data_IF_059646916027
#
_entry.id   IF_059646916027
#
_cell.length_a   1.000
_cell.length_b   1.000
_cell.length_c   1.000
_cell.angle_alpha   90.00
_cell.angle_beta   90.00
_cell.angle_gamma   90.00
#
_symmetry.space_group_name_H-M   'P 1'
#
loop_
_entity.id
_entity.type
_entity.pdbx_description
1 polymer ?
#
# COMPACT_ATOMS: atom_id res chain seq x y z
N UNK A 1 1.75 -52.93 35.75
CA UNK A 1 1.34 -52.70 34.48
C UNK A 1 1.61 -52.02 33.70
N UNK A 2 2.47 -51.63 32.96
CA UNK A 2 2.68 -50.60 32.09
C UNK A 2 1.93 -50.64 31.08
N UNK A 3 0.62 -49.61 30.77
CA UNK A 3 0.20 -50.10 29.50
C UNK A 3 0.91 -49.55 28.38
N UNK A 4 1.05 -49.93 26.61
CA UNK A 4 1.91 -49.65 25.78
C UNK A 4 1.40 -48.41 25.28
N UNK A 5 2.49 -47.58 25.41
CA UNK A 5 1.97 -46.00 24.36
C UNK A 5 2.21 -46.59 22.95
N UNK A 6 0.42 -46.20 22.61
CA UNK A 6 0.66 -46.19 21.07
C UNK A 6 1.48 -45.23 20.03
N UNK A 7 2.23 -46.10 19.44
CA UNK A 7 3.49 -44.96 18.71
C UNK A 7 2.03 -43.96 17.76
N UNK A 8 2.48 -42.89 17.31
CA UNK A 8 1.80 -41.91 16.88
C UNK A 8 1.20 -42.87 15.20
N UNK A 9 0.38 -42.61 14.47
CA UNK A 9 -0.21 -43.20 13.55
C UNK A 9 0.49 -42.72 12.59
N UNK A 10 1.06 -43.81 11.73
CA UNK A 10 2.17 -43.75 10.58
C UNK A 10 1.39 -42.79 9.56
N UNK A 11 2.25 -41.45 9.31
CA UNK A 11 1.42 -41.07 8.22
C UNK A 11 1.48 -42.08 6.78
N UNK A 12 0.50 -41.85 6.15
CA UNK A 12 0.15 -43.14 5.08
C UNK A 12 0.60 -41.96 4.27
N UNK A 13 2.11 -42.39 3.65
CA UNK A 13 2.40 -41.32 2.40
C UNK A 13 1.30 -41.99 0.90
N UNK A 14 0.85 -41.20 0.50
CA UNK A 14 0.44 -41.08 -0.27
C UNK A 14 1.00 -40.91 -1.42
N UNK A 15 0.74 -42.69 -2.43
CA UNK A 15 1.57 -42.98 -3.63
C UNK A 15 1.50 -41.74 -5.09
N UNK A 16 2.38 -41.73 -5.19
CA UNK A 16 2.38 -40.59 -6.72
C UNK A 16 1.75 -41.10 -7.69
N UNK A 17 1.38 -42.07 -7.85
CA UNK A 17 0.20 -42.50 -8.90
C UNK A 17 -1.09 -42.54 -8.77
N UNK A 18 -1.38 -42.10 -6.90
CA UNK A 18 -2.52 -41.61 -6.89
C UNK A 18 -2.79 -39.70 -6.64
N UNK A 19 -1.81 -39.72 -6.28
CA UNK A 19 -1.32 -37.82 -6.77
C UNK A 19 -1.35 -37.62 -8.18
N UNK A 20 -0.87 -38.22 -9.10
CA UNK A 20 -0.72 -37.28 -10.66
C UNK A 20 -2.12 -37.21 -11.18
N UNK A 21 -2.91 -38.32 -10.99
CA UNK A 21 -4.10 -37.92 -11.63
C UNK A 21 -5.46 -36.61 -11.07
N UNK A 22 -5.20 -36.47 -9.69
CA UNK A 22 -5.44 -35.90 -8.73
C UNK A 22 -5.26 -34.62 -9.21
N UNK A 23 -3.75 -34.29 -9.48
CA UNK A 23 -2.95 -33.30 -9.81
C UNK A 23 -3.54 -32.59 -11.27
N UNK A 24 -3.70 -33.61 -11.89
CA UNK A 24 -4.24 -33.38 -13.36
C UNK A 24 -5.02 -32.89 -13.56
N UNK A 25 -6.44 -33.11 -12.58
CA UNK A 25 -7.50 -32.71 -12.68
C UNK A 25 -7.39 -31.05 -12.17
N UNK A 26 -6.72 -30.99 -10.90
CA UNK A 26 -6.99 -29.35 -10.24
C UNK A 26 -6.25 -28.06 -11.30
N UNK A 27 -5.09 -28.81 -11.46
CA UNK A 27 -4.28 -27.64 -12.43
C UNK A 27 -4.91 -27.17 -13.87
N UNK A 28 -6.37 -28.00 -14.53
CA UNK A 28 -7.00 -27.84 -15.31
C UNK A 28 -7.31 -25.95 -15.39
N UNK A 29 -8.11 -26.02 -14.81
CA UNK A 29 -8.58 -24.33 -14.07
C UNK A 29 -7.23 -23.34 -14.46
N UNK A 30 -5.96 -23.48 -14.00
CA UNK A 30 -4.78 -22.83 -14.18
C UNK A 30 -4.86 -22.97 -15.57
N UNK A 31 -4.89 -24.03 -16.71
CA UNK A 31 -4.52 -23.86 -17.91
C UNK A 31 -5.34 -23.28 -18.56
N UNK A 32 -6.70 -23.26 -17.98
CA UNK A 32 -7.56 -22.70 -18.83
C UNK A 32 -7.04 -20.92 -19.12
N UNK A 33 -7.16 -20.02 -17.56
CA UNK A 33 -6.80 -19.04 -16.97
C UNK A 33 -5.48 -18.54 -17.82
N UNK A 34 -4.68 -19.47 -18.14
CA UNK A 34 -3.29 -19.01 -19.49
C UNK A 34 -3.78 -18.55 -20.30
N UNK A 35 -4.17 -19.72 -21.00
CA UNK A 35 -4.38 -19.85 -22.11
C UNK A 35 -5.58 -18.50 -22.81
N UNK A 36 -6.54 -17.91 -21.69
CA UNK A 36 -7.16 -16.86 -21.85
C UNK A 36 -6.55 -15.25 -21.83
N UNK A 37 -5.48 -15.53 -20.71
CA UNK A 37 -4.37 -14.39 -20.86
C UNK A 37 -3.73 -14.17 -22.11
N UNK A 38 -3.44 -15.51 -22.73
CA UNK A 38 -2.99 -15.40 -24.20
C UNK A 38 -3.10 -14.82 -25.50
N UNK A 39 -4.72 -15.22 -25.35
CA UNK A 39 -6.01 -15.13 -26.65
C UNK A 39 -5.97 -13.43 -26.11
N UNK A 40 -6.21 -13.12 -25.18
CA UNK A 40 -6.68 -11.61 -24.54
C UNK A 40 -5.66 -10.78 -24.28
N UNK A 41 -4.58 -10.64 -24.82
CA UNK A 41 -3.56 -9.82 -24.43
C UNK A 41 -3.50 -8.07 -24.44
N UNK A 42 -4.40 -8.07 -25.28
CA UNK A 42 -5.41 -6.47 -26.01
C UNK A 42 -6.17 -5.92 -25.31
N UNK A 43 -7.10 -6.47 -25.30
CA UNK A 43 -8.57 -6.41 -24.10
C UNK A 43 -8.64 -5.49 -22.73
N UNK A 44 -9.67 -5.08 -22.64
CA UNK A 44 -9.72 -4.22 -21.57
C UNK A 44 -10.29 -5.43 -20.20
N UNK A 45 -9.77 -6.49 -20.28
CA UNK A 45 -9.88 -7.55 -19.17
C UNK A 45 -9.20 -8.17 -19.11
N UNK A 46 -8.13 -7.71 -19.14
CA UNK A 46 -6.53 -8.62 -18.44
C UNK A 46 -6.31 -8.23 -17.06
N UNK A 47 -6.82 -7.38 -16.17
CA UNK A 47 -7.01 -7.18 -15.12
C UNK A 47 -7.61 -9.22 -14.60
N UNK A 48 -9.01 -9.07 -14.93
CA UNK A 48 -9.90 -9.96 -14.29
C UNK A 48 -8.88 -11.55 -14.62
N UNK A 49 -8.54 -11.65 -16.01
CA UNK A 49 -8.00 -12.84 -16.41
C UNK A 49 -6.16 -12.98 -15.79
N UNK A 50 -5.95 -11.67 -15.61
CA UNK A 50 -4.42 -12.21 -14.53
C UNK A 50 -4.82 -12.27 -12.90
N UNK A 51 -6.02 -12.22 -12.51
CA UNK A 51 -6.27 -12.81 -10.97
C UNK A 51 -6.66 -13.72 -11.15
N UNK A 52 -7.29 -14.06 -12.41
CA UNK A 52 -7.93 -16.05 -12.51
C UNK A 52 -6.40 -16.52 -12.51
N UNK A 53 -5.40 -16.91 -13.34
CA UNK A 53 -3.87 -17.29 -13.38
C UNK A 53 -3.45 -17.16 -11.76
N UNK A 54 -3.57 -15.76 -11.20
CA UNK A 54 -3.14 -15.61 -10.13
C UNK A 54 -3.71 -16.74 -8.52
N UNK A 55 -5.19 -16.76 -8.70
CA UNK A 55 -6.39 -17.40 -7.73
C UNK A 55 -5.51 -18.92 -8.19
N UNK A 56 -6.09 -19.46 -9.09
CA UNK A 56 -5.75 -20.92 -9.77
C UNK A 56 -4.83 -21.43 -9.10
N UNK A 57 -3.58 -20.28 -9.70
CA UNK A 57 -2.17 -20.66 -9.16
C UNK A 57 -1.58 -20.76 -7.96
N UNK A 58 -2.32 -19.71 -6.98
CA UNK A 58 -2.83 -20.49 -5.66
C UNK A 58 -3.19 -21.73 -4.98
N UNK A 59 -4.15 -22.13 -5.49
CA UNK A 59 -5.03 -22.72 -5.38
C UNK A 59 -4.08 -24.30 -5.50
N UNK A 60 -3.65 -24.30 -6.59
CA UNK A 60 -2.56 -25.22 -7.39
C UNK A 60 -1.74 -25.61 -6.60
N UNK A 61 -0.28 -24.01 -5.90
CA UNK A 61 0.47 -24.65 -4.75
C UNK A 61 0.11 -24.49 -3.25
N UNK A 62 -1.14 -24.71 -3.01
CA UNK A 62 -1.59 -24.93 -1.45
C UNK A 62 -2.18 -26.06 -1.78
N UNK A 63 -2.20 -26.74 -2.95
CA UNK A 63 -2.38 -27.99 -2.92
C UNK A 63 -0.91 -29.17 -3.21
N UNK A 64 -0.19 -28.41 -3.98
CA UNK A 64 1.30 -29.21 -4.33
C UNK A 64 1.83 -29.14 -2.43
N UNK A 65 1.71 -28.20 -1.96
CA UNK A 65 2.20 -28.05 -0.67
C UNK A 65 1.69 -29.43 0.54
N UNK A 66 0.48 -28.79 0.68
CA UNK A 66 0.09 -29.89 1.01
C UNK A 66 0.07 -31.71 1.15
N UNK A 67 0.78 -31.64 0.11
CA UNK A 67 0.96 -33.14 -0.30
C UNK A 67 2.76 -33.27 -0.48
N UNK A 68 3.41 -32.28 0.32
CA UNK A 68 4.94 -32.39 0.31
C UNK A 68 5.65 -32.01 -1.08
N UNK A 69 5.23 -31.62 -1.90
CA UNK A 69 5.45 -31.51 -3.41
C UNK A 69 7.08 -30.96 -3.98
N UNK A 70 6.92 -29.93 -2.59
CA UNK A 70 8.40 -29.27 -2.59
C UNK A 70 9.36 -29.29 -2.42
N UNK A 71 9.76 -30.91 -1.35
CA UNK A 71 10.71 -32.02 -1.22
C UNK A 71 10.24 -33.11 -2.16
N UNK A 72 9.62 -33.03 -3.27
CA UNK A 72 9.31 -34.79 -3.76
C UNK A 72 10.17 -34.20 -5.62
N UNK A 73 10.94 -35.84 -5.54
CA UNK A 73 11.74 -35.23 -6.74
C UNK A 73 10.89 -35.23 -8.07
N UNK A 74 9.69 -35.63 -8.16
CA UNK A 74 9.20 -35.52 -9.19
C UNK A 74 8.25 -34.44 -9.62
N UNK A 75 7.68 -33.65 -8.36
CA UNK A 75 6.80 -32.63 -8.65
C UNK A 75 7.23 -30.98 -8.04
N UNK A 76 8.44 -30.99 -7.41
CA UNK A 76 9.65 -29.95 -6.63
C UNK A 76 9.30 -28.99 -7.91
N UNK A 77 9.28 -29.16 -9.32
CA UNK A 77 9.40 -27.86 -10.28
C UNK A 77 8.30 -27.91 -10.71
N UNK A 78 7.65 -28.37 -11.07
CA UNK A 78 6.09 -27.79 -10.99
C UNK A 78 5.70 -27.16 -10.03
N UNK A 79 6.14 -27.34 -8.84
CA UNK A 79 5.10 -26.10 -7.53
C UNK A 79 5.95 -25.41 -7.41
N UNK A 80 7.69 -25.08 -7.86
CA UNK A 80 8.19 -24.03 -8.09
C UNK A 80 7.57 -23.11 -9.32
N UNK A 81 7.66 -23.78 -10.33
CA UNK A 81 6.74 -22.77 -11.72
C UNK A 81 5.81 -21.79 -11.35
N UNK A 82 4.94 -23.31 -10.86
CA UNK A 82 2.97 -22.77 -10.15
C UNK A 82 3.63 -21.22 -9.49
N UNK A 83 4.41 -21.14 -8.37
CA UNK A 83 4.33 -20.03 -7.47
C UNK A 83 5.53 -19.13 -8.37
N UNK A 84 6.37 -19.34 -9.49
CA UNK A 84 6.58 -18.03 -10.14
C UNK A 84 5.24 -17.54 -11.11
N UNK A 85 4.07 -18.10 -11.68
CA UNK A 85 3.54 -17.78 -12.28
C UNK A 85 2.32 -17.40 -11.39
N UNK A 86 1.86 -17.44 -10.02
CA UNK A 86 0.99 -17.04 -8.78
C UNK A 86 1.91 -15.35 -8.79
N UNK A 87 3.07 -15.60 -8.47
CA UNK A 87 3.73 -13.84 -8.10
C UNK A 87 3.73 -12.91 -9.56
N UNK A 88 4.12 -13.27 -10.53
CA UNK A 88 3.96 -12.66 -11.91
C UNK A 88 2.20 -12.18 -12.19
N UNK A 89 1.74 -13.05 -12.38
CA UNK A 89 0.21 -12.54 -12.69
C UNK A 89 -0.39 -11.59 -11.39
N UNK A 90 -0.01 -11.97 -9.95
CA UNK A 90 -0.51 -10.94 -9.14
C UNK A 90 0.30 -9.51 -9.65
N UNK A 91 1.31 -9.59 -9.67
CA UNK A 91 1.81 -8.04 -10.42
C UNK A 91 1.63 -7.60 -11.46
N UNK A 92 1.21 -8.68 -12.38
CA UNK A 92 0.72 -7.85 -13.96
C UNK A 92 -1.49 -7.64 -13.67
N UNK A 93 -1.94 -8.06 -12.71
CA UNK A 93 -3.00 -7.80 -12.28
C UNK A 93 -2.86 -6.40 -11.81
N UNK A 94 -2.36 -5.97 -10.99
CA UNK A 94 -2.21 -4.66 -10.29
C UNK A 94 -1.54 -3.76 -11.35
N UNK A 95 -0.68 -3.95 -12.19
CA UNK A 95 -0.09 -2.80 -13.33
C UNK A 95 -1.75 -2.69 -14.49
N UNK A 96 -2.44 -3.77 -14.23
CA UNK A 96 -3.96 -3.62 -15.36
C UNK A 96 -4.47 -2.84 -15.19
N UNK A 97 -4.95 -2.49 -13.90
CA UNK A 97 -5.65 -1.60 -13.43
C UNK A 97 -5.10 -0.44 -13.32
N UNK A 98 -4.16 0.53 -13.86
CA UNK A 98 -3.48 1.62 -14.34
C UNK A 98 -3.68 1.59 -15.92
N UNK A 99 -3.65 0.88 -16.59
CA UNK A 99 -3.58 0.89 -17.79
C UNK A 99 -5.46 0.68 -18.49
N UNK A 100 -6.14 -0.31 -17.60
CA UNK A 100 -8.10 -0.26 -18.26
C UNK A 100 -8.91 -0.47 -17.44
N UNK A 101 -8.44 -0.12 -16.00
CA UNK A 101 -9.62 0.22 -15.06
C UNK A 101 -10.41 1.10 -15.24
N UNK A 102 -11.80 1.07 -14.26
CA UNK A 102 -12.61 2.11 -14.01
C UNK A 102 -11.58 3.10 -13.22
N UNK A 103 -10.74 4.03 -13.83
CA UNK A 103 -10.57 5.19 -13.23
C UNK A 103 -11.25 6.18 -12.68
N UNK A 104 -11.66 6.11 -11.74
CA UNK A 104 -12.87 6.41 -10.78
C UNK A 104 -12.02 8.22 -10.24
N UNK A 105 -11.22 8.29 -10.10
CA UNK A 105 -10.67 9.41 -9.85
C UNK A 105 -9.27 10.12 -11.19
N UNK A 106 -9.29 11.03 -11.91
CA UNK A 106 -8.64 11.66 -12.50
C UNK A 106 -6.81 12.28 -12.18
N UNK A 107 -5.98 11.66 -13.27
CA UNK A 107 -4.50 11.82 -12.78
C UNK A 107 -4.60 13.17 -11.99
N UNK A 108 -3.54 13.31 -11.39
CA UNK A 108 -2.94 14.50 -10.95
C UNK A 108 -2.65 15.82 -11.97
N UNK A 109 -1.42 14.84 -12.29
CA UNK A 109 -0.69 15.18 -13.69
C UNK A 109 -1.30 14.39 -14.89
N UNK A 110 -2.04 15.43 -16.13
CA UNK A 110 -2.02 15.19 -16.95
C UNK A 110 -1.00 14.32 -17.84
N UNK A 111 0.36 15.47 -17.93
CA UNK A 111 1.44 14.93 -18.52
C UNK A 111 2.08 13.91 -17.75
N UNK A 112 2.51 13.88 -16.27
CA UNK A 112 2.84 12.53 -15.67
C UNK A 112 2.12 11.02 -16.16
N UNK A 113 0.66 11.98 -15.86
CA UNK A 113 0.01 10.21 -16.77
C UNK A 113 0.01 10.10 -18.04
N UNK A 114 -0.12 10.94 -19.05
CA UNK A 114 0.34 10.91 -20.35
C UNK A 114 1.66 10.97 -20.74
N UNK A 115 2.16 9.29 -21.00
CA UNK A 115 3.63 9.85 -21.19
C UNK A 115 4.55 9.37 -20.32
N UNK A 116 4.10 9.94 -19.03
CA UNK A 116 5.36 9.31 -18.25
C UNK A 116 4.98 7.85 -17.35
N UNK A 117 3.91 7.82 -16.50
CA UNK A 117 3.25 6.82 -16.22
C UNK A 117 3.38 5.42 -16.99
N UNK A 118 2.21 5.60 -18.25
CA UNK A 118 1.88 4.90 -19.03
C UNK A 118 3.43 4.00 -19.80
N UNK A 119 4.23 4.96 -20.05
CA UNK A 119 5.53 4.33 -20.40
C UNK A 119 6.32 3.18 -19.35
N UNK A 120 6.21 3.57 -18.50
CA UNK A 120 6.64 2.64 -17.22
C UNK A 120 5.34 1.36 -16.96
N UNK A 121 4.14 1.64 -16.91
CA UNK A 121 3.19 0.10 -17.27
C UNK A 121 3.46 -0.32 -18.26
N UNK A 122 3.67 0.36 -19.26
CA UNK A 122 3.65 -0.41 -20.93
C UNK A 122 5.08 -1.65 -20.77
N UNK A 123 6.12 -0.77 -20.31
CA UNK A 123 7.48 -1.62 -20.49
C UNK A 123 7.52 -2.83 -19.43
N UNK A 124 6.56 -2.33 -18.21
CA UNK A 124 6.64 -3.43 -16.90
C UNK A 124 5.61 -4.78 -17.74
N UNK A 125 4.59 -4.33 -18.04
CA UNK A 125 3.75 -5.43 -18.14
C UNK A 125 4.62 -6.00 -19.71
N UNK A 126 4.71 -5.46 -20.11
CA UNK A 126 5.75 -6.34 -21.58
C UNK A 126 6.69 -7.58 -21.08
N UNK A 127 7.53 -6.79 -20.28
CA UNK A 127 9.02 -7.79 -19.48
C UNK A 127 7.79 -8.87 -18.72
N UNK A 128 7.32 -8.26 -18.40
CA UNK A 128 6.16 -9.70 -16.99
C UNK A 128 5.59 -10.53 -17.70
N UNK A 129 4.75 -9.86 -19.13
CA UNK A 129 4.12 -11.11 -19.79
C UNK A 129 5.18 -12.02 -20.11
N UNK A 130 6.10 -11.57 -20.92
CA UNK A 130 7.20 -12.34 -21.42
C UNK A 130 7.95 -13.61 -20.22
N UNK A 131 7.85 -12.96 -19.30
CA UNK A 131 8.30 -13.92 -17.94
C UNK A 131 7.31 -14.93 -17.66
N UNK A 132 6.33 -14.41 -18.07
CA UNK A 132 4.70 -15.28 -17.47
C UNK A 132 4.76 -16.41 -18.62
N UNK A 133 4.60 -15.69 -19.96
CA UNK A 133 5.00 -16.93 -20.91
C UNK A 133 6.39 -18.25 -20.78
N UNK A 134 7.18 -18.14 -20.79
CA UNK A 134 8.56 -18.30 -20.72
C UNK A 134 8.32 -19.57 -19.39
N UNK A 135 7.88 -19.38 -17.84
CA UNK A 135 7.63 -19.64 -16.73
C UNK A 135 6.51 -21.23 -17.30
N UNK A 136 5.46 -20.39 -18.08
CA UNK A 136 4.47 -21.47 -18.49
C UNK A 136 4.88 -22.53 -19.19
N UNK A 137 5.61 -21.84 -20.12
CA UNK A 137 6.47 -22.70 -21.39
C UNK A 137 7.09 -23.92 -20.60
N UNK A 138 8.10 -23.35 -19.44
CA UNK A 138 8.33 -24.68 -18.18
C UNK A 138 7.62 -25.33 -17.52
N UNK A 139 6.46 -24.71 -17.29
CA UNK A 139 5.45 -25.57 -16.28
C UNK A 139 4.86 -27.06 -17.24
N UNK A 140 4.49 -26.45 -18.82
CA UNK A 140 3.93 -27.40 -19.32
C UNK A 140 5.57 -28.50 -19.75
N UNK A 141 6.78 -28.06 -19.98
CA UNK A 141 7.84 -28.82 -19.93
C UNK A 141 7.86 -30.22 -18.61
N UNK A 142 8.19 -29.39 -17.34
CA UNK A 142 8.00 -30.25 -16.25
C UNK A 142 6.89 -31.22 -15.86
N UNK A 143 5.88 -30.37 -16.09
CA UNK A 143 4.52 -31.52 -16.12
C UNK A 143 4.55 -32.83 -16.86
N UNK A 144 4.84 -33.06 -18.93
CA UNK A 144 5.37 -33.95 -19.26
C UNK A 144 6.68 -34.86 -18.86
N UNK A 145 7.56 -33.73 -18.25
CA UNK A 145 8.75 -34.61 -17.65
C UNK A 145 8.48 -35.16 -15.93
N UNK A 146 7.33 -35.26 -15.81
CA UNK A 146 6.37 -35.28 -14.05
C UNK A 146 5.78 -36.57 -14.55
N UNK A 147 5.35 -37.18 -16.36
CA UNK A 147 4.77 -38.25 -16.44
C UNK A 147 3.33 -37.67 -15.87
N UNK A 148 2.91 -36.65 -16.49
CA UNK A 148 1.53 -36.23 -16.35
C UNK A 148 0.83 -36.06 -17.61
N UNK A 149 -0.09 -36.50 -18.19
CA UNK A 149 -0.83 -36.19 -19.39
C UNK A 149 -1.42 -34.66 -19.54
N UNK A 150 -1.21 -34.31 -21.42
CA UNK A 150 -1.37 -32.91 -21.17
C UNK A 150 -2.83 -32.44 -21.27
N UNK A 151 -2.72 -31.55 -20.87
CA UNK A 151 -3.63 -30.07 -20.65
C UNK A 151 -3.91 -29.72 -21.80
N UNK A 152 -5.34 -30.00 -22.52
CA UNK A 152 -5.44 -29.20 -23.22
C UNK A 152 -6.14 -27.96 -22.84
N UNK A 153 -5.71 -26.86 -23.02
CA UNK A 153 -6.25 -25.95 -22.24
C UNK A 153 -7.52 -25.59 -23.36
N UNK A 154 -9.31 -25.23 -22.49
CA UNK A 154 -10.35 -24.51 -23.33
C UNK A 154 -10.07 -23.15 -22.97
N UNK A 155 -10.40 -22.38 -24.19
CA UNK A 155 -10.68 -21.50 -24.58
C UNK A 155 -12.41 -21.19 -23.85
N UNK A 156 -12.58 -20.53 -22.49
CA UNK A 156 -13.39 -20.62 -22.03
C UNK A 156 -13.67 -18.99 -22.58
N UNK A 157 -14.98 -18.89 -23.54
CA UNK A 157 -15.48 -17.27 -23.61
C UNK A 157 -15.09 -16.84 -22.01
N UNK A 158 -14.35 -16.12 -21.67
CA UNK A 158 -14.60 -14.54 -20.88
C UNK A 158 -15.92 -14.08 -21.51
N UNK A 159 -16.83 -13.67 -20.93
CA UNK A 159 -17.80 -13.40 -20.92
C UNK A 159 -17.53 -11.74 -20.91
N UNK A 160 -17.32 -11.17 -22.54
CA UNK A 160 -16.90 -9.69 -22.89
C UNK A 160 -18.07 -9.21 -22.25
N UNK A 161 -17.94 -8.60 -21.11
CA UNK A 161 -19.00 -7.36 -20.34
C UNK A 161 -18.55 -6.36 -21.02
N UNK A 162 -19.46 -5.70 -21.99
CA UNK A 162 -19.76 -4.36 -21.72
C UNK A 162 -19.01 -3.23 -20.83
N UNK A 163 -18.98 -2.31 -21.20
CA UNK A 163 -18.61 -1.34 -19.87
C UNK A 163 -19.45 -1.48 -19.02
N UNK A 164 -19.58 -1.42 -17.65
CA UNK A 164 -20.23 -1.61 -16.86
C UNK A 164 -21.42 -0.51 -16.93
N UNK A 165 -22.69 -0.47 -17.37
CA UNK A 165 -23.61 0.10 -17.14
C UNK A 165 -23.30 1.04 -15.51
N UNK A 166 -23.05 2.47 -15.19
CA UNK A 166 -23.16 2.88 -14.12
C UNK A 166 -24.36 3.10 -13.69
N UNK A 167 -25.24 3.12 -12.49
CA UNK A 167 -26.04 3.37 -12.12
C UNK A 167 -26.43 4.64 -11.82
N UNK A 168 -27.60 5.62 -11.91
CA UNK A 168 -27.15 6.99 -11.80
C UNK A 168 -27.20 7.03 -9.91
N UNK A 169 -26.78 8.24 -9.62
CA UNK A 169 -26.67 8.84 -8.27
C UNK A 169 -28.02 9.12 -7.89
N UNK A 170 -29.03 7.80 -7.82
CA UNK A 170 -30.46 8.25 -7.24
C UNK A 170 -30.86 7.60 -5.41
N UNK A 171 -29.53 7.63 -5.39
CA UNK A 171 -29.44 7.74 -3.51
C UNK A 171 -29.45 9.32 -3.09
N UNK A 172 -31.06 9.64 -2.69
CA UNK A 172 -31.17 11.00 -2.05
C UNK A 172 -30.41 10.73 -0.90
N UNK A 173 -29.29 11.80 -0.68
CA UNK A 173 -28.29 11.92 0.76
C UNK A 173 -29.30 12.43 1.61
N UNK A 174 -29.94 11.83 2.59
CA UNK A 174 -30.66 12.20 3.85
C UNK A 174 -30.11 12.92 4.86
N UNK A 175 -28.80 12.92 4.32
CA UNK A 175 -27.78 13.10 5.16
C UNK A 175 -27.55 15.12 5.30
N UNK A 176 -28.46 15.54 5.55
CA UNK A 176 -28.11 16.98 6.91
C UNK A 176 -27.52 15.78 7.96
N UNK A 177 -26.72 15.58 7.81
CA UNK A 177 -25.64 15.41 8.97
C UNK A 177 -24.19 16.50 9.25
N UNK A 178 -25.63 16.99 9.89
CA UNK A 178 -24.68 17.76 11.03
C UNK A 178 -23.47 18.42 10.21
N UNK A 179 -22.77 19.42 10.12
CA UNK A 179 -21.65 19.75 9.93
C UNK A 179 -20.59 19.99 10.80
N UNK A 180 -20.83 19.15 11.36
CA UNK A 180 -19.51 19.47 12.98
C UNK A 180 -18.50 20.04 12.28
N UNK A 181 -18.14 21.32 13.38
CA UNK A 181 -16.42 21.62 13.09
C UNK A 181 -15.42 20.41 12.66
N UNK A 182 -15.62 19.52 13.51
CA UNK A 182 -14.77 18.52 12.71
C UNK A 182 -14.59 18.35 11.62
N UNK A 183 -16.21 18.15 10.87
CA UNK A 183 -15.58 17.91 9.55
C UNK A 183 -14.77 18.65 8.61
N UNK A 184 -14.77 19.64 8.64
CA UNK A 184 -14.10 21.19 8.28
C UNK A 184 -12.60 20.45 8.02
N UNK A 185 -12.28 19.83 9.21
CA UNK A 185 -10.67 19.75 9.44
C UNK A 185 -10.05 18.23 8.64
N UNK A 186 -11.52 17.21 8.46
CA UNK A 186 -11.11 16.34 7.32
C UNK A 186 -10.13 16.21 6.59
N UNK A 187 -10.49 17.31 5.38
CA UNK A 187 -9.44 17.41 4.19
C UNK A 187 -7.99 18.27 4.27
N UNK A 188 -7.87 19.05 5.51
CA UNK A 188 -6.58 19.32 5.56
C UNK A 188 -6.01 18.20 6.19
N UNK A 189 -6.50 17.46 7.36
CA UNK A 189 -5.91 16.24 7.71
C UNK A 189 -4.99 14.93 6.91
N UNK A 190 -6.23 15.18 5.65
CA UNK A 190 -5.52 13.74 5.11
C UNK A 190 -4.50 14.28 4.10
N UNK A 191 -4.47 16.05 3.95
CA UNK A 191 -3.39 16.59 2.58
C UNK A 191 -2.33 16.57 3.60
N UNK A 192 -2.32 16.84 4.74
CA UNK A 192 -1.42 16.88 5.38
C UNK A 192 -0.39 15.27 5.63
N UNK A 193 -1.32 14.32 6.07
CA UNK A 193 -1.17 12.81 5.79
C UNK A 193 -0.05 12.46 4.29
N UNK A 194 -1.13 13.34 3.58
CA UNK A 194 -0.01 12.59 2.16
C UNK A 194 1.34 13.36 1.95
N UNK A 195 1.21 14.66 2.59
CA UNK A 195 2.57 15.22 2.30
C UNK A 195 3.72 14.63 3.17
N UNK A 196 3.14 14.58 4.51
CA UNK A 196 4.09 13.97 5.49
C UNK A 196 4.39 12.39 4.70
N UNK A 197 3.49 11.60 4.28
CA UNK A 197 3.99 10.03 3.72
C UNK A 197 4.83 10.31 2.61
N UNK A 198 5.20 11.40 1.78
CA UNK A 198 5.63 11.79 0.64
C UNK A 198 6.96 12.14 1.26
N UNK A 199 6.91 13.40 2.43
CA UNK A 199 8.41 13.42 2.56
C UNK A 199 8.95 12.79 3.74
N UNK A 200 8.29 11.29 3.93
CA UNK A 200 9.07 10.18 4.71
C UNK A 200 9.82 9.30 3.62
N UNK A 201 9.10 9.15 2.42
CA UNK A 201 9.82 8.46 1.34
C UNK A 201 11.52 8.91 1.55
N UNK A 202 12.53 7.57 1.50
CA UNK A 202 13.83 7.97 1.16
C UNK A 202 13.87 7.81 -0.37
N UNK A 203 14.77 8.89 -0.40
CA UNK A 203 14.52 9.51 -2.03
C UNK A 203 15.84 8.63 -2.43
N UNK A 204 16.58 8.06 -1.66
CA UNK A 204 17.82 6.74 -2.39
C UNK A 204 16.96 5.57 -2.63
N UNK A 205 16.00 5.54 -2.41
CA UNK A 205 15.40 4.07 -3.48
C UNK A 205 14.62 4.19 -4.97
N UNK A 206 14.69 5.96 -5.31
CA UNK A 206 14.50 6.32 -6.24
C UNK A 206 15.58 6.23 -7.26
N UNK A 207 16.77 6.11 -6.82
CA UNK A 207 18.12 6.22 -7.66
C UNK A 207 17.57 5.21 -8.91
N UNK A 208 18.20 5.13 -10.17
CA UNK A 208 17.94 4.66 -11.40
C UNK A 208 19.09 3.33 -11.58
N UNK A 209 18.49 2.48 -11.28
CA UNK A 209 19.83 1.08 -11.28
C UNK A 209 20.09 0.92 -12.75
N UNK A 210 21.73 1.09 -12.86
CA UNK A 210 22.13 1.13 -14.14
C UNK A 210 22.45 -0.44 -14.44
N UNK A 211 22.68 -0.68 -15.79
CA UNK A 211 23.31 -2.38 -16.15
C UNK A 211 24.80 -2.39 -15.50
N UNK A 212 24.78 -3.27 -14.79
CA UNK A 212 25.91 -3.62 -14.26
C UNK A 212 26.32 -3.11 -12.42
N UNK A 213 24.66 -2.57 -11.90
CA UNK A 213 24.88 -2.62 -10.43
C UNK A 213 24.63 -3.38 -9.36
N UNK A 214 24.84 -3.46 -8.41
CA UNK A 214 24.55 -4.48 -7.32
C UNK A 214 23.01 -4.44 -6.73
N UNK A 215 22.39 -5.34 -7.55
CA UNK A 215 20.99 -5.80 -7.60
C UNK A 215 20.94 -6.33 -6.19
N UNK A 216 21.50 -7.26 -5.72
CA UNK A 216 21.55 -8.15 -4.29
C UNK A 216 21.72 -6.75 -3.58
N UNK A 217 22.29 -5.56 -3.28
CA UNK A 217 22.97 -5.30 -2.20
C UNK A 217 21.21 -3.81 -2.83
N UNK A 218 20.83 -3.84 -3.83
CA UNK A 218 19.58 -2.42 -3.84
C UNK A 218 18.93 -3.36 -3.02
N UNK A 219 18.11 -4.31 -3.02
CA UNK A 219 17.58 -5.26 -2.75
C UNK A 219 17.30 -5.47 -1.22
N UNK A 220 18.46 -6.24 -0.47
CA UNK A 220 18.84 -5.90 0.93
C UNK A 220 18.35 -4.32 1.65
N UNK A 221 19.07 -3.49 0.58
CA UNK A 221 19.06 -2.07 1.61
C UNK A 221 17.67 -1.43 1.39
N UNK A 222 17.40 -1.73 0.09
CA UNK A 222 16.18 -0.41 0.49
C UNK A 222 15.30 -1.83 -0.14
N UNK A 223 14.73 -2.41 -0.54
CA UNK A 223 13.52 -3.33 -1.11
C UNK A 223 13.20 -4.90 -0.47
N UNK A 224 13.22 -4.61 0.28
CA UNK A 224 13.02 -6.25 1.02
C UNK A 224 11.64 -6.12 1.29
N UNK A 225 10.60 -7.41 1.17
CA UNK A 225 9.48 -7.79 1.58
C UNK A 225 8.85 -6.91 2.58
N UNK A 226 9.43 -6.66 3.63
CA UNK A 226 8.94 -6.41 4.65
C UNK A 226 8.78 -4.42 4.46
N UNK A 227 9.99 -4.13 3.88
CA UNK A 227 9.91 -3.09 3.76
C UNK A 227 8.84 -2.22 2.48
N UNK A 228 8.72 -3.28 1.41
CA UNK A 228 7.79 -2.96 0.65
C UNK A 228 6.31 -2.96 1.19
N UNK A 229 5.80 -4.23 1.94
CA UNK A 229 4.57 -4.24 2.80
C UNK A 229 4.53 -3.10 3.70
N UNK A 230 5.39 -2.98 4.34
CA UNK A 230 5.34 -1.50 5.11
C UNK A 230 4.69 -0.57 4.75
N UNK A 231 5.46 -0.19 3.29
CA UNK A 231 5.16 0.90 2.51
C UNK A 231 3.47 0.89 2.06
N UNK A 232 3.22 -0.41 1.54
CA UNK A 232 2.36 -0.45 0.71
C UNK A 232 0.90 0.09 1.83
N UNK A 233 0.83 -0.59 2.96
CA UNK A 233 0.26 -0.60 3.97
C UNK A 233 -0.17 0.64 4.54
N UNK A 234 0.78 1.86 4.35
CA UNK A 234 0.69 3.31 4.60
C UNK A 234 -0.01 4.02 3.73
N UNK A 235 -0.06 3.91 2.37
CA UNK A 235 -0.50 4.56 1.31
C UNK A 235 -1.69 3.92 0.80
N UNK A 236 -2.03 2.47 1.50
CA UNK A 236 -3.73 2.22 1.31
C UNK A 236 -4.41 2.67 2.50
N UNK A 237 -3.52 2.87 3.87
CA UNK A 237 -4.21 3.64 4.82
C UNK A 237 -4.88 5.00 4.43
N UNK A 238 -3.46 5.63 3.75
CA UNK A 238 -4.20 6.86 3.31
C UNK A 238 -5.33 7.10 2.10
N UNK A 239 -5.02 5.90 1.43
CA UNK A 239 -6.80 6.05 0.46
C UNK A 239 -7.68 5.06 1.20
N UNK A 240 -7.45 4.44 1.97
CA UNK A 240 -8.55 4.29 3.14
C UNK A 240 -9.79 5.08 3.96
N UNK A 241 -8.50 6.07 4.37
CA UNK A 241 -9.04 7.69 4.99
C UNK A 241 -9.78 8.43 4.09
N UNK A 242 -9.05 8.15 3.34
CA UNK A 242 -10.07 9.44 1.93
C UNK A 242 -11.34 8.35 1.66
N UNK A 243 -11.38 7.09 1.12
CA UNK A 243 -12.92 6.81 0.84
C UNK A 243 -13.49 6.87 2.01
N UNK A 244 -13.30 6.13 3.65
CA UNK A 244 -14.27 6.56 4.62
C UNK A 244 -14.68 8.03 4.96
N UNK A 245 -13.67 8.74 4.35
CA UNK A 245 -14.32 10.48 5.58
C UNK A 245 -14.11 11.29 4.40
N UNK A 246 -14.18 11.16 3.30
CA UNK A 246 -13.51 12.49 2.44
C UNK A 246 -14.80 12.22 0.97
N UNK A 247 -14.92 10.98 0.62
CA UNK A 247 -15.44 10.23 -0.29
C UNK A 247 -17.14 10.38 -0.30
N UNK A 248 -17.86 11.52 -1.83
CA UNK A 248 -19.32 11.43 -1.83
C UNK A 248 -19.32 12.50 -0.71
N UNK A 249 -19.06 13.15 0.21
CA UNK A 249 -19.11 13.95 1.30
C UNK A 249 -19.06 16.22 0.01
N UNK A 250 -19.65 16.74 0.97
CA UNK A 250 -20.04 18.29 0.75
C UNK A 250 -18.80 18.59 0.20
N UNK A 251 -17.57 18.24 1.16
CA UNK A 251 -16.19 19.02 1.30
C UNK A 251 -15.86 18.28 -0.69
N UNK A 252 -15.82 17.05 -0.66
CA UNK A 252 -15.33 16.73 -2.16
C UNK A 252 -16.26 17.22 -2.84
N UNK A 253 -16.99 17.13 -2.99
CA UNK A 253 -18.22 18.14 -3.99
C UNK A 253 -18.39 19.61 -4.26
N UNK A 254 -17.63 20.24 -3.07
CA UNK A 254 -16.79 21.64 -2.92
C UNK A 254 -14.89 21.78 -3.91
N UNK A 255 -14.59 21.17 -3.43
CA UNK A 255 -13.02 20.95 -3.87
C UNK A 255 -13.10 19.38 -4.71
N UNK A 256 -13.65 19.51 -5.82
CA UNK A 256 -13.51 18.72 -6.63
C UNK A 256 -11.56 17.97 -7.03
N UNK A 257 -10.33 18.72 -6.98
CA UNK A 257 -9.48 18.88 -6.65
C UNK A 257 -8.95 17.84 -5.63
N UNK A 258 -9.52 17.41 -4.50
CA UNK A 258 -9.17 16.11 -3.83
C UNK A 258 -9.12 15.00 -4.37
N UNK A 259 -9.87 14.32 -5.34
CA UNK A 259 -10.41 13.45 -6.58
C UNK A 259 -8.84 13.08 -6.87
N UNK A 260 -7.82 14.31 -7.62
CA UNK A 260 -6.93 14.26 -8.17
C UNK A 260 -5.63 13.39 -6.87
N UNK A 261 -5.26 14.12 -5.52
CA UNK A 261 -4.83 13.79 -4.65
C UNK A 261 -5.20 12.05 -4.67
N UNK A 262 -6.35 11.97 -4.28
CA UNK A 262 -6.69 10.68 -4.20
C UNK A 262 -6.16 9.61 -5.38
N UNK A 263 -6.40 10.08 -6.47
CA UNK A 263 -5.44 9.58 -7.89
C UNK A 263 -4.63 9.29 -7.77
N UNK A 264 -3.63 10.09 -7.20
CA UNK A 264 -1.90 9.74 -7.02
C UNK A 264 -1.64 8.79 -6.00
N UNK A 265 -2.35 8.52 -4.94
CA UNK A 265 -2.12 7.80 -3.69
C UNK A 265 -3.09 6.66 -4.86
N UNK A 266 -3.99 6.33 -5.90
CA UNK A 266 -4.25 4.99 -6.05
C UNK A 266 -3.76 4.68 -7.39
N UNK A 267 -2.38 5.67 -8.21
CA UNK A 267 -1.64 5.18 -8.81
C UNK A 267 -0.45 5.04 -8.11
N UNK A 268 -0.09 4.88 -6.95
CA UNK A 268 1.41 4.76 -6.16
C UNK A 268 0.37 3.20 -5.31
N UNK A 269 -0.24 3.26 -5.00
CA UNK A 269 -0.72 2.08 -4.46
C UNK A 269 -0.56 0.70 -5.00
N UNK A 270 -1.36 0.85 -6.54
CA UNK A 270 -1.10 -0.54 -7.33
C UNK A 270 0.32 -0.94 -8.38
N UNK A 271 1.12 0.41 -8.00
CA UNK A 271 2.73 0.36 -8.30
C UNK A 271 3.36 -0.64 -7.24
N UNK A 272 2.90 -0.17 -5.85
CA UNK A 272 3.92 -0.79 -4.75
C UNK A 272 2.89 -2.46 -4.20
N UNK A 273 1.62 -2.55 -4.58
CA UNK A 273 1.45 -4.01 -4.56
C UNK A 273 1.90 -4.63 -5.73
N UNK A 274 2.08 -4.38 -6.92
CA UNK A 274 3.56 -4.81 -7.89
C UNK A 274 5.11 -5.09 -7.66
N UNK A 275 5.33 -3.87 -6.73
CA UNK A 275 6.23 -4.31 -5.71
C UNK A 275 6.64 -5.22 -4.96
N UNK A 276 5.44 -5.27 -4.24
CA UNK A 276 5.55 -6.27 -2.85
C UNK A 276 5.37 -7.79 -3.45
N UNK A 277 4.71 -8.40 -4.22
CA UNK A 277 4.72 -8.98 -5.24
C UNK A 277 5.61 -9.77 -5.88
N UNK A 278 6.49 -8.98 -6.75
CA UNK A 278 7.69 -9.13 -6.86
C UNK A 278 9.11 -9.49 -6.07
N UNK A 279 9.06 -8.38 -5.28
CA UNK A 279 9.69 -8.90 -4.07
C UNK A 279 9.87 -10.16 -3.30
N UNK A 280 8.45 -10.52 -2.96
CA UNK A 280 8.30 -11.58 -2.39
C UNK A 280 9.05 -12.96 -3.51
N UNK A 281 8.80 -12.82 -4.51
CA UNK A 281 9.06 -13.83 -5.65
C UNK A 281 10.70 -13.93 -5.77
N UNK A 282 11.29 -12.59 -5.69
CA UNK A 282 12.83 -12.34 -5.14
C UNK A 282 13.18 -13.02 -4.40
N UNK A 283 13.03 -12.79 -3.36
CA UNK A 283 13.52 -12.81 -1.91
C UNK A 283 13.22 -14.62 -1.67
N UNK A 284 12.48 -15.23 -2.03
CA UNK A 284 11.51 -16.70 -2.25
C UNK A 284 12.13 -17.72 -3.01
N UNK A 285 12.57 -16.76 -4.10
CA UNK A 285 12.81 -17.85 -5.57
C UNK A 285 14.32 -17.62 -6.45
N UNK A 286 14.71 -16.18 -5.71
CA UNK A 286 16.02 -16.02 -6.25
C UNK A 286 16.93 -17.13 -6.49
N UNK A 287 17.46 -17.69 -5.55
CA UNK A 287 18.21 -18.74 -5.29
C UNK A 287 18.04 -19.98 -6.16
N UNK A 288 16.96 -19.97 -6.31
CA UNK A 288 16.25 -21.28 -7.37
C UNK A 288 16.80 -21.26 -8.96
N UNK A 289 17.53 -22.53 -9.20
CA UNK A 289 17.81 -22.13 -10.72
C UNK A 289 16.81 -22.69 -12.04
N UNK A 290 15.81 -23.16 -11.48
CA UNK A 290 14.42 -23.19 -12.22
C UNK A 290 14.04 -22.21 -12.69
N UNK A 291 13.15 -21.25 -11.91
CA UNK A 291 12.86 -20.31 -12.42
C UNK A 291 13.64 -18.70 -13.22
N UNK A 292 15.19 -19.05 -12.26
CA UNK A 292 16.03 -17.84 -13.13
C UNK A 292 16.12 -18.31 -14.79
N UNK A 293 15.76 -19.39 -15.14
CA UNK A 293 15.61 -19.73 -16.54
C UNK A 293 14.82 -18.47 -17.46
N UNK A 294 13.42 -18.46 -16.71
CA UNK A 294 12.34 -17.71 -17.15
C UNK A 294 12.51 -16.12 -17.15
N UNK A 295 13.05 -15.82 -15.59
CA UNK A 295 13.36 -14.66 -14.68
C UNK A 295 14.30 -14.43 -14.99
N UNK A 296 15.10 -13.31 -15.65
CA UNK A 296 16.17 -12.90 -15.17
C UNK A 296 16.23 -12.07 -14.06
N UNK A 297 16.28 -12.58 -12.92
CA UNK A 297 16.70 -12.01 -11.77
C UNK A 297 17.41 -10.13 -11.47
N UNK A 298 18.40 -9.90 -12.21
CA UNK A 298 18.79 -8.91 -12.24
C UNK A 298 17.92 -7.70 -13.24
N UNK A 299 17.04 -8.00 -14.33
CA UNK A 299 16.38 -7.41 -15.00
C UNK A 299 14.55 -7.21 -14.49
N UNK A 300 14.58 -8.38 -13.55
CA UNK A 300 13.81 -8.02 -12.41
C UNK A 300 13.74 -6.99 -11.32
N UNK A 301 14.91 -7.06 -11.14
CA UNK A 301 15.35 -5.95 -9.98
C UNK A 301 15.45 -4.56 -10.44
N UNK A 302 15.81 -4.49 -11.95
CA UNK A 302 15.83 -3.14 -12.23
C UNK A 302 14.44 -2.60 -12.55
N UNK A 303 13.63 -3.59 -13.21
CA UNK A 303 12.17 -3.55 -13.57
C UNK A 303 11.96 -2.82 -12.06
N UNK A 304 11.63 -3.40 -11.17
CA UNK A 304 10.88 -2.95 -10.04
C UNK A 304 11.67 -2.01 -9.30
N UNK A 305 12.81 -1.17 -9.77
CA UNK A 305 13.67 0.05 -8.94
C UNK A 305 12.90 1.20 -10.03
N UNK A 306 13.28 0.97 -11.46
CA UNK A 306 12.91 1.99 -12.67
C UNK A 306 11.92 2.31 -13.17
N UNK A 307 11.26 0.74 -13.04
CA UNK A 307 9.48 0.95 -14.10
C UNK A 307 8.30 0.91 -12.68
N UNK A 308 8.61 0.37 -11.32
CA UNK A 308 7.47 0.49 -10.48
C UNK A 308 8.02 1.37 -9.34
N UNK A 309 9.50 1.27 -8.40
CA UNK A 309 9.40 1.99 -7.64
C UNK A 309 9.50 3.62 -7.84
N UNK A 310 10.54 3.59 -8.75
CA UNK A 310 10.68 4.90 -9.39
C UNK A 310 9.52 6.04 -9.99
N UNK A 311 8.43 5.60 -10.21
CA UNK A 311 7.02 5.47 -10.70
C UNK A 311 6.10 6.15 -9.98
N UNK A 312 6.43 5.26 -8.85
CA UNK A 312 5.52 5.14 -7.77
C UNK A 312 5.67 6.58 -6.64
N UNK A 313 7.02 6.77 -6.48
CA UNK A 313 7.23 8.03 -6.19
C UNK A 313 7.08 9.24 -7.18
N UNK A 314 6.92 9.01 -8.07
CA UNK A 314 6.67 10.28 -9.28
C UNK A 314 4.82 10.03 -9.05
N UNK A 315 4.39 9.79 -9.01
CA UNK A 315 2.71 9.72 -9.12
C UNK A 315 2.30 10.83 -7.57
N UNK A 316 3.02 10.39 -6.42
CA UNK A 316 2.98 11.36 -5.08
C UNK A 316 3.62 12.41 -5.45
N UNK A 317 4.73 12.61 -6.52
CA UNK A 317 5.71 13.79 -6.44
C UNK A 317 5.09 14.89 -7.26
N UNK A 318 4.48 14.72 -8.33
CA UNK A 318 3.40 15.31 -9.14
C UNK A 318 2.38 16.18 -8.88
N UNK A 319 2.07 15.59 -7.74
CA UNK A 319 0.71 15.91 -6.70
C UNK A 319 1.03 16.58 -5.21
N UNK A 320 2.19 16.79 -5.36
CA UNK A 320 2.75 17.86 -3.94
C UNK A 320 2.51 19.27 -4.02
N UNK A 321 2.47 20.10 -5.04
CA UNK A 321 2.03 21.61 -5.38
C UNK A 321 0.23 21.32 -5.08
N UNK A 322 -0.17 20.59 -5.60
CA UNK A 322 -1.66 20.57 -5.89
C UNK A 322 -2.26 20.61 -4.21
N UNK A 323 -1.49 19.22 -3.38
CA UNK A 323 -1.56 19.30 -2.25
C UNK A 323 -1.34 20.16 -1.12
N UNK A 324 -0.43 20.64 -1.26
CA UNK A 324 0.14 21.86 -0.75
C UNK A 324 -1.07 22.97 -1.08
N UNK A 325 -1.28 23.59 -2.18
CA UNK A 325 -1.99 24.82 -2.53
C UNK A 325 -3.77 24.26 -1.66
N UNK A 326 -4.29 22.94 -2.08
CA UNK A 326 -5.22 22.98 -1.43
C UNK A 326 -5.29 22.93 0.13
N UNK A 327 -4.53 22.63 0.74
CA UNK A 327 -3.86 22.58 2.16
C UNK A 327 -4.15 23.75 2.34
N UNK A 328 -3.40 25.09 2.46
CA UNK A 328 -3.09 26.16 2.35
C UNK A 328 -4.59 26.90 1.93
N UNK A 329 -5.77 26.53 1.14
CA UNK A 329 -6.97 26.98 1.03
C UNK A 329 -8.05 26.28 1.77
N UNK A 330 -7.82 25.12 2.49
CA UNK A 330 -8.44 24.73 3.57
C UNK A 330 -8.50 24.67 4.72
N UNK A 331 -6.84 25.11 5.43
CA UNK A 331 -6.62 25.17 6.52
C UNK A 331 -6.73 27.07 6.93
N UNK A 332 -7.78 26.93 7.91
CA UNK A 332 -8.14 28.65 9.08
C UNK A 332 -6.77 28.71 9.63
N UNK A 333 -5.61 29.31 9.41
CA UNK A 333 -4.67 29.39 10.23
C UNK A 333 -5.27 30.67 11.36
N UNK A 334 -5.18 30.35 12.39
CA UNK A 334 -5.15 30.89 13.39
C UNK A 334 -3.73 31.04 14.77
N UNK A 335 -3.73 32.02 15.73
CA UNK A 335 -2.88 32.07 16.83
C UNK A 335 -3.46 31.86 18.09
N UNK A 336 -2.96 31.30 19.15
CA UNK A 336 -3.54 31.48 20.49
C UNK A 336 -2.84 31.75 21.31
N UNK A 337 -2.49 32.66 22.36
CA UNK A 337 -1.90 33.13 23.47
C UNK A 337 -2.39 32.63 24.85
N UNK A 338 -1.50 31.29 25.28
CA UNK A 338 -2.11 30.64 26.39
C UNK A 338 -1.34 30.76 27.29
N UNK A 339 -1.51 30.38 28.83
CA UNK A 339 -0.79 30.96 30.20
C UNK A 339 -0.61 29.55 30.82
N UNK A 340 0.22 29.19 31.52
CA UNK A 340 -0.20 28.45 32.22
C UNK A 340 -1.33 28.74 33.93
N UNK A 341 -1.82 27.52 34.09
CA UNK A 341 -2.12 27.91 35.48
C UNK A 341 -1.42 27.78 36.66
N UNK A 342 -1.53 28.45 37.71
CA UNK A 342 -0.70 28.49 38.97
C UNK A 342 -0.40 27.00 39.30
N UNK A 343 0.75 26.82 39.74
CA UNK A 343 1.06 25.48 39.77
C UNK A 343 1.11 24.54 39.01
N UNK A 344 1.13 24.38 38.04
CA UNK A 344 1.58 23.77 36.62
C UNK A 344 2.57 24.09 35.99
N UNK A 345 3.41 22.92 35.71
CA UNK A 345 4.68 23.34 34.95
C UNK A 345 5.31 22.99 33.90
N UNK A 346 5.85 22.85 32.39
CA UNK A 346 6.03 22.72 31.90
C UNK A 346 7.39 20.90 31.54
N UNK A 347 6.81 20.03 32.41
CA UNK A 347 7.32 19.37 32.33
C UNK A 347 6.79 18.04 31.24
N UNK A 348 7.34 17.02 31.58
CA UNK A 348 7.31 15.68 30.32
C UNK A 348 5.83 15.39 30.14
N UNK A 349 4.69 15.69 30.96
CA UNK A 349 3.74 15.03 31.04
C UNK A 349 2.72 16.18 29.95
N UNK A 350 2.73 17.18 30.40
CA UNK A 350 1.80 18.41 29.69
C UNK A 350 2.36 18.46 28.28
N UNK A 351 4.32 18.33 28.49
CA UNK A 351 4.52 18.20 26.81
C UNK A 351 3.86 16.77 25.91
N UNK A 352 3.70 15.77 26.66
CA UNK A 352 3.07 14.75 26.08
C UNK A 352 1.50 14.75 25.57
N UNK A 353 0.89 15.67 26.11
CA UNK A 353 -0.57 15.75 26.43
C UNK A 353 -0.61 16.79 25.12
N UNK A 354 0.13 17.82 25.07
CA UNK A 354 0.16 19.01 23.63
C UNK A 354 0.95 17.66 22.50
N UNK A 355 1.64 17.37 22.53
CA UNK A 355 2.47 16.48 21.47
C UNK A 355 1.39 15.26 20.57
N UNK A 356 0.75 14.69 21.63
CA UNK A 356 -0.06 13.88 21.48
C UNK A 356 -1.73 14.14 20.91
N UNK A 357 -2.28 15.29 21.22
CA UNK A 357 -2.97 15.90 20.70
C UNK A 357 -2.93 16.68 19.14
N UNK A 358 -1.59 17.21 19.16
CA UNK A 358 -1.04 17.95 18.10
C UNK A 358 -0.74 16.27 16.89
N UNK A 359 -0.69 15.22 16.97
CA UNK A 359 -0.19 14.05 16.18
C UNK A 359 -1.96 13.69 16.05
N UNK A 360 -2.76 13.72 17.15
CA UNK A 360 -4.17 13.39 16.31
C UNK A 360 -5.17 14.03 15.66
N UNK A 361 -5.03 15.16 15.53
CA UNK A 361 -5.54 16.32 14.52
C UNK A 361 -4.54 16.42 13.38
N UNK A 362 -3.01 15.94 12.95
CA UNK A 362 -2.62 15.53 12.23
C UNK A 362 -2.11 16.62 11.43
N UNK A 363 -2.57 17.55 11.87
CA UNK A 363 -2.16 18.89 11.61
C UNK A 363 -0.75 19.94 11.94
N UNK A 364 0.01 20.90 11.22
CA UNK A 364 1.24 21.44 11.38
C UNK A 364 0.80 22.71 12.50
N UNK A 365 1.43 22.63 13.59
CA UNK A 365 1.35 23.45 14.90
C UNK A 365 2.52 23.81 15.46
N UNK A 366 2.66 25.14 15.42
CA UNK A 366 4.06 25.39 16.18
C UNK A 366 3.67 25.90 17.29
N UNK A 367 4.68 25.83 18.61
CA UNK A 367 5.08 26.54 19.79
C UNK A 367 5.89 27.40 19.69
N UNK A 368 5.73 28.77 20.10
CA UNK A 368 6.41 29.67 20.54
C UNK A 368 6.41 30.48 21.53
N UNK A 369 7.96 30.50 22.44
CA UNK A 369 8.15 30.65 23.53
C UNK A 369 9.58 31.90 23.23
N UNK A 370 9.22 33.33 23.99
CA UNK A 370 10.43 34.02 23.88
C UNK A 370 10.68 34.12 22.36
N UNK A 371 9.98 34.13 21.16
CA UNK A 371 10.80 34.54 20.00
C UNK A 371 11.33 33.40 19.20
N UNK A 372 11.37 32.22 19.51
CA UNK A 372 11.54 31.05 19.23
C UNK A 372 10.15 30.23 18.98
N UNK A 373 10.84 29.24 17.78
CA UNK A 373 9.55 28.17 17.41
C UNK A 373 10.08 26.90 17.59
N UNK A 374 8.94 26.14 17.33
CA UNK A 374 8.78 24.61 17.52
C UNK A 374 7.79 23.84 16.85
N UNK A 375 8.11 22.64 16.66
CA UNK A 375 7.06 22.08 15.89
C UNK A 375 6.66 21.06 17.49
N UNK A 376 4.85 21.82 17.61
CA UNK A 376 4.11 21.22 18.49
C UNK A 376 3.65 19.59 18.65
N UNK A 377 3.89 18.65 17.28
CA UNK A 377 4.02 17.63 17.70
C UNK A 377 5.17 16.72 17.81
N UNK A 378 6.29 17.26 18.09
CA UNK A 378 7.49 16.96 18.72
C UNK A 378 7.73 17.14 20.14
N UNK A 379 7.99 16.02 20.83
CA UNK A 379 7.94 16.53 22.29
C UNK A 379 9.58 17.03 22.95
N UNK A 380 10.67 16.52 21.69
CA UNK A 380 11.91 16.63 22.00
C UNK A 380 12.19 18.06 21.59
N UNK A 381 11.31 18.95 20.80
CA UNK A 381 11.70 20.03 19.79
C UNK A 381 11.13 20.91 21.25
N UNK A 382 10.20 20.63 21.67
CA UNK A 382 9.29 21.44 22.76
C UNK A 382 10.15 21.28 23.85
N UNK A 383 10.86 20.34 24.34
CA UNK A 383 11.53 19.83 25.59
C UNK A 383 12.70 20.85 25.75
N UNK A 384 13.22 20.95 24.39
CA UNK A 384 14.38 21.76 24.49
C UNK A 384 14.08 22.85 24.32
N UNK A 385 12.92 23.88 23.57
CA UNK A 385 12.19 24.92 23.13
C UNK A 385 12.16 25.62 25.03
N UNK A 386 11.85 24.75 25.58
CA UNK A 386 11.07 25.16 27.03
C UNK A 386 12.02 25.24 28.04
N UNK A 387 13.31 24.08 27.73
CA UNK A 387 13.70 23.74 28.60
C UNK A 387 15.00 25.07 28.21
N UNK A 388 15.08 26.35 27.42
CA UNK A 388 16.47 27.18 27.17
C UNK A 388 15.20 28.16 27.74
N UNK A 389 14.07 28.06 28.07
CA UNK A 389 13.42 29.29 28.74
C UNK A 389 12.42 28.95 29.79
N UNK A 390 12.98 28.52 30.88
CA UNK A 390 12.70 27.44 31.80
C UNK A 390 11.40 29.25 32.98
N UNK A 391 12.00 30.41 32.64
CA UNK A 391 10.89 31.52 33.31
C UNK A 391 9.76 31.73 32.66
N UNK A 392 9.15 31.31 31.34
CA UNK A 392 8.42 31.41 30.58
C UNK A 392 7.21 30.72 30.85
N UNK A 393 6.34 31.43 30.98
CA UNK A 393 4.80 30.68 31.83
C UNK A 393 3.45 30.90 30.58
N UNK A 394 4.13 32.00 29.35
CA UNK A 394 3.21 31.76 28.46
C UNK A 394 3.69 31.81 27.10
N UNK A 395 2.81 30.78 26.10
CA UNK A 395 2.84 30.13 24.80
C UNK A 395 2.33 30.88 23.64
N UNK A 396 2.50 30.74 22.24
CA UNK A 396 1.94 30.96 21.93
C UNK A 396 2.30 29.98 20.78
N UNK A 397 0.19 29.34 20.40
CA UNK A 397 0.29 28.72 19.30
C UNK A 397 0.06 29.27 17.92
N UNK A 398 0.43 28.48 16.84
CA UNK A 398 -0.04 28.73 15.36
C UNK A 398 -0.22 27.99 14.81
N UNK A 399 -1.23 27.69 13.62
CA UNK A 399 -1.87 26.39 13.03
C UNK A 399 -3.38 26.43 13.01
N UNK A 400 -3.89 25.33 12.57
CA UNK A 400 -4.94 25.29 12.14
C UNK A 400 -5.68 25.58 13.45
N UNK A 401 -7.00 26.18 13.23
CA UNK A 401 -7.90 26.76 14.00
C UNK A 401 -8.95 26.14 15.07
N UNK A 402 -9.07 24.00 14.36
CA UNK A 402 -9.78 23.37 15.20
C UNK A 402 -8.59 23.04 16.10
N UNK A 403 -7.50 23.11 16.22
CA UNK A 403 -6.51 22.33 16.90
C UNK A 403 -5.81 22.98 18.20
N UNK A 404 -5.74 24.69 17.64
CA UNK A 404 -5.61 25.70 18.60
C UNK A 404 -6.75 25.74 19.45
N UNK A 405 -8.25 25.48 19.12
CA UNK A 405 -9.26 25.58 20.12
C UNK A 405 -9.16 24.33 21.35
N UNK A 406 -8.57 23.06 20.69
CA UNK A 406 -8.52 22.15 21.50
C UNK A 406 -7.42 22.39 22.29
N UNK A 407 -6.14 23.14 22.27
CA UNK A 407 -4.78 23.47 22.57
C UNK A 407 -5.66 24.17 23.95
N UNK A 408 -6.11 25.39 23.53
CA UNK A 408 -6.72 26.49 24.32
C UNK A 408 -7.71 25.58 25.49
N UNK A 409 -8.19 25.10 25.31
CA UNK A 409 -9.23 24.05 25.78
C UNK A 409 -8.54 23.66 27.18
N UNK A 410 -7.29 21.83 26.26
CA UNK A 410 -6.26 21.33 27.05
C UNK A 410 -5.68 22.28 28.04
N UNK A 411 -5.21 23.56 27.71
CA UNK A 411 -4.75 24.43 28.95
C UNK A 411 -5.61 24.90 29.87
N UNK A 412 -6.51 24.80 29.59
CA UNK A 412 -7.79 25.45 30.63
C UNK A 412 -8.24 24.27 31.63
N UNK A 413 -7.79 23.20 31.10
CA UNK A 413 -7.84 21.56 32.07
C UNK A 413 -6.63 21.42 32.39
N UNK A 414 -5.61 22.27 32.53
CA UNK A 414 -4.71 22.16 33.23
C UNK A 414 -3.38 20.94 32.87
N UNK A 415 -3.45 20.48 31.30
CA UNK A 415 -2.80 20.06 30.55
C UNK A 415 -2.30 18.66 31.24
N UNK A 416 -3.59 17.85 32.00
CA UNK A 416 -3.81 16.90 32.96
C UNK A 416 -2.48 16.60 34.18
N UNK A 417 -1.90 17.40 34.75
CA UNK A 417 -1.37 17.63 35.75
C UNK A 417 -2.16 18.67 36.97
N UNK A 418 -3.66 18.92 37.06
CA UNK A 418 -4.45 19.11 37.97
C UNK A 418 -5.54 18.17 37.88
N UNK A 419 -6.11 17.59 36.39
CA UNK A 419 -7.47 16.66 36.50
C UNK A 419 -7.04 15.92 35.40
N UNK A 420 -6.25 14.62 35.10
CA UNK A 420 -6.30 14.01 34.37
C UNK A 420 -7.38 13.54 33.97
N UNK A 421 -8.35 13.22 34.66
CA UNK A 421 -10.12 12.61 34.36
C UNK A 421 -10.40 13.59 33.53
N UNK A 422 -10.83 14.72 34.04
CA UNK A 422 -11.16 16.01 33.13
C UNK A 422 -11.06 15.88 31.92
N UNK A 423 -9.36 15.73 31.55
CA UNK A 423 -8.71 15.59 30.45
C UNK A 423 -9.09 14.52 29.63
N UNK A 424 -9.18 13.43 30.12
CA UNK A 424 -9.44 12.18 29.55
C UNK A 424 -11.03 12.04 28.95
N UNK A 425 -11.91 12.61 29.61
CA UNK A 425 -13.04 12.97 29.49
C UNK A 425 -13.41 14.30 28.40
N UNK A 426 -12.56 15.02 28.49
CA UNK A 426 -12.51 15.60 27.42
C UNK A 426 -11.71 15.22 25.99
N UNK A 427 -11.43 15.01 26.13
CA UNK A 427 -10.37 14.01 25.04
C UNK A 427 -9.86 12.67 25.25
N UNK A 428 -10.73 11.69 24.97
CA UNK A 428 -11.02 10.27 25.10
C UNK A 428 -9.32 9.86 23.99
N UNK A 429 -9.23 10.49 23.18
CA UNK A 429 -8.02 9.77 22.58
C UNK A 429 -6.53 10.00 23.49
N UNK A 430 -6.33 10.91 24.55
CA UNK A 430 -5.46 10.99 25.03
C UNK A 430 -5.05 10.37 26.54
N UNK A 431 -5.97 8.78 26.36
CA UNK A 431 -6.11 8.24 27.25
C UNK A 431 -4.22 7.21 27.36
#
# INVERSE_FOLDING_TARGET
MNAPIQPPARSSKLSEDIFAPALEQKARALFDAVAVVRSYMHTSYAERSLYAVYHEAKLLEDYLDSHGAADNKRFHLIREEVSGLKWISQALSCLSLLKSGPIPYPAASADWSQGGLDNHVEASTASLHEYLEKLFTQLCSSWVGADLSLITPKEVEVAIHPPMPILPPDLVSDDDRDANEDSKAIAPRYLSRFIRLFNNWDVATTQRLVPGSDTDLFMKTYCTEATARSFQSKVHNLQSDYDSHLRNTSLELASPQLRKVRGSVSECLHLLEAVTALTHLYERHHHRTRISTAVPWDALVALIANHLILPAYKSLESCIPLAQQLLNELTISDSVVVELIDGVEMHARPLSMIANMVKHHGLDIEIECAGQRANAASFMAMLVLIGSHPEVTTYTFHGDSVAIADIKQLFALGLGDTDLDAVTKAFPFLK
#
